data_IF_559225854681
#
_entry.id   IF_559225854681
#
_cell.length_a   1.000
_cell.length_b   1.000
_cell.length_c   1.000
_cell.angle_alpha   90.00
_cell.angle_beta   90.00
_cell.angle_gamma   90.00
#
_symmetry.space_group_name_H-M   'P 1'
#
loop_
_entity.id
_entity.type
_entity.pdbx_description
1 polymer ?
#
# COMPACT_ATOMS: atom_id res chain seq x y z
N UNK A 1 -1.90 -21.85 -7.07
CA UNK A 1 -3.00 -21.56 -7.89
C UNK A 1 -3.78 -21.22 -6.50
N UNK A 2 -4.83 -19.90 -6.90
CA UNK A 2 -6.23 -19.75 -5.42
C UNK A 2 -6.77 -20.48 -5.54
N UNK A 3 -7.98 -21.08 -4.38
CA UNK A 3 -9.07 -21.31 -4.36
C UNK A 3 -10.15 -20.70 -3.92
N UNK A 4 -11.33 -20.69 -4.81
CA UNK A 4 -11.92 -19.67 -4.95
C UNK A 4 -13.22 -20.00 -3.87
N UNK A 5 -13.27 -21.26 -3.22
CA UNK A 5 -13.75 -21.52 -2.33
C UNK A 5 -13.59 -20.84 -0.59
N UNK A 6 -12.36 -20.48 -0.78
CA UNK A 6 -11.57 -20.16 0.87
C UNK A 6 -11.61 -18.36 0.30
N UNK A 7 -12.12 -17.67 -0.26
CA UNK A 7 -12.24 -16.23 -0.84
C UNK A 7 -13.86 -16.47 -0.19
N UNK A 8 -15.15 -17.13 -0.72
CA UNK A 8 -16.48 -17.23 -0.43
C UNK A 8 -16.38 -17.23 0.95
N UNK A 9 -15.68 -18.20 1.36
CA UNK A 9 -15.54 -18.51 3.45
C UNK A 9 -15.10 -17.59 3.93
N UNK A 10 -13.85 -16.55 3.67
CA UNK A 10 -13.60 -15.40 4.25
C UNK A 10 -14.28 -14.51 4.15
N UNK A 11 -14.89 -13.73 2.72
CA UNK A 11 -16.47 -13.11 2.85
C UNK A 11 -17.11 -13.47 3.91
N UNK A 12 -17.63 -14.30 3.62
CA UNK A 12 -18.94 -14.97 5.00
C UNK A 12 -18.73 -14.73 6.34
N UNK A 13 -17.23 -15.24 6.58
CA UNK A 13 -16.72 -14.98 8.30
C UNK A 13 -16.55 -13.67 8.90
N UNK A 14 -16.19 -12.51 7.34
CA UNK A 14 -16.08 -11.14 7.37
C UNK A 14 -17.88 -10.70 7.77
N UNK A 15 -18.94 -10.72 6.88
CA UNK A 15 -19.85 -10.64 6.82
C UNK A 15 -20.59 -11.33 8.64
N UNK A 16 -19.99 -12.00 8.96
CA UNK A 16 -20.83 -12.79 10.54
C UNK A 16 -19.96 -11.78 11.46
N UNK A 17 -18.59 -11.62 11.31
CA UNK A 17 -17.75 -10.81 12.20
C UNK A 17 -18.12 -9.46 12.37
N UNK A 18 -18.87 -8.40 11.08
CA UNK A 18 -19.65 -7.21 11.20
C UNK A 18 -20.56 -7.14 12.12
N UNK A 19 -21.39 -8.12 12.06
CA UNK A 19 -22.56 -8.37 13.09
C UNK A 19 -22.30 -8.24 14.44
N UNK A 20 -21.09 -9.03 14.90
CA UNK A 20 -20.73 -8.70 16.37
C UNK A 20 -20.40 -7.88 17.04
N UNK A 21 -20.20 -6.42 15.94
CA UNK A 21 -19.32 -5.07 16.69
C UNK A 21 -18.09 -4.93 17.48
N UNK A 22 -17.13 -6.00 16.92
CA UNK A 22 -15.65 -6.14 17.71
C UNK A 22 -14.48 -6.61 15.91
N UNK A 23 -14.64 -5.39 15.01
CA UNK A 23 -13.54 -5.76 14.27
C UNK A 23 -11.95 -5.46 14.66
N UNK A 24 -11.85 -7.24 15.13
CA UNK A 24 -10.52 -7.49 15.45
C UNK A 24 -9.39 -7.42 13.67
N UNK A 25 -8.27 -6.98 14.03
CA UNK A 25 -6.96 -6.78 13.79
C UNK A 25 -6.82 -7.96 12.40
N UNK A 26 -6.99 -8.58 13.14
CA UNK A 26 -6.92 -9.78 11.17
C UNK A 26 -8.19 -10.10 10.63
N UNK A 27 -9.50 -9.23 10.98
CA UNK A 27 -10.67 -9.31 9.91
C UNK A 27 -10.20 -7.91 9.21
N UNK A 28 -9.73 -6.88 9.64
CA UNK A 28 -9.38 -5.95 8.83
C UNK A 28 -7.82 -6.13 7.87
N UNK A 29 -6.96 -7.17 8.21
CA UNK A 29 -6.32 -7.46 7.28
C UNK A 29 -6.88 -8.43 6.00
N UNK A 30 -7.64 -8.97 6.29
CA UNK A 30 -8.40 -10.20 5.48
C UNK A 30 -8.79 -9.35 4.79
N UNK A 31 -9.97 -8.39 5.18
CA UNK A 31 -10.70 -7.16 4.00
C UNK A 31 -9.64 -6.18 3.38
N UNK A 32 -8.55 -5.88 3.75
CA UNK A 32 -7.48 -5.28 2.88
C UNK A 32 -7.07 -6.39 1.44
N UNK A 33 -6.78 -7.85 2.07
CA UNK A 33 -6.49 -8.65 1.05
C UNK A 33 -7.41 -8.54 0.22
N UNK A 34 -8.75 -8.84 1.04
CA UNK A 34 -10.23 -9.32 0.22
C UNK A 34 -10.55 -8.07 -1.19
N UNK A 35 -10.14 -6.67 -0.97
CA UNK A 35 -9.95 -5.51 -1.45
C UNK A 35 -9.01 -5.75 -2.72
N UNK A 36 -7.88 -6.20 -2.45
CA UNK A 36 -6.65 -6.62 -3.36
C UNK A 36 -7.23 -7.68 -4.94
N UNK A 37 -7.79 -8.59 -3.86
CA UNK A 37 -8.58 -9.51 -4.95
C UNK A 37 -9.62 -9.57 -5.61
N UNK A 38 -10.65 -8.65 -5.20
CA UNK A 38 -11.70 -7.93 -6.17
C UNK A 38 -10.82 -7.13 -6.95
N UNK A 39 -9.67 -6.08 -7.23
CA UNK A 39 -9.08 -5.31 -7.76
C UNK A 39 -8.34 -6.21 -9.07
N UNK A 40 -8.01 -7.64 -8.78
CA UNK A 40 -7.77 -8.46 -9.92
C UNK A 40 -8.72 -8.96 -11.22
N UNK A 41 -10.36 -8.89 -9.97
CA UNK A 41 -11.23 -9.53 -11.02
C UNK A 41 -11.69 -8.79 -11.13
N UNK A 42 -11.16 -7.69 -11.67
CA UNK A 42 -11.87 -6.34 -12.68
C UNK A 42 -13.29 -5.65 -12.47
N UNK A 43 -13.73 -5.66 -10.99
CA UNK A 43 -14.32 -4.61 -10.62
C UNK A 43 -13.34 -3.45 -10.24
N UNK A 44 -13.97 -2.32 -10.79
CA UNK A 44 -12.59 -0.73 -10.23
C UNK A 44 -12.62 -0.81 -8.66
N UNK A 45 -11.01 -0.49 -8.49
CA UNK A 45 -10.99 -0.38 -6.68
C UNK A 45 -11.38 0.49 -6.00
N UNK A 46 -12.42 -0.25 -5.34
CA UNK A 46 -13.35 1.02 -4.17
C UNK A 46 -11.85 1.45 -3.50
N UNK A 47 -11.06 2.76 -3.76
CA UNK A 47 -10.26 3.46 -2.80
C UNK A 47 -10.63 4.12 -1.77
N UNK A 48 -11.84 4.59 -1.96
CA UNK A 48 -12.69 5.28 -0.47
C UNK A 48 -12.99 4.29 0.96
N UNK A 49 -13.33 2.86 0.15
CA UNK A 49 -13.33 1.27 1.28
C UNK A 49 -12.14 1.64 1.81
N UNK A 50 -11.16 1.35 0.94
CA UNK A 50 -9.57 0.61 1.42
C UNK A 50 -8.83 1.87 1.96
N UNK A 51 -9.63 2.77 1.91
CA UNK A 51 -8.63 3.93 2.97
C UNK A 51 -9.59 3.55 4.08
N UNK A 52 -10.73 3.44 4.26
CA UNK A 52 -11.30 3.36 5.59
C UNK A 52 -11.13 1.88 6.63
N UNK A 53 -10.43 0.64 5.31
CA UNK A 53 -10.11 -0.09 6.23
C UNK A 53 -8.84 0.47 6.96
N UNK A 54 -8.04 1.37 6.01
CA UNK A 54 -6.88 1.33 6.74
C UNK A 54 -6.38 2.37 7.77
N UNK A 55 -7.39 3.06 7.98
CA UNK A 55 -8.30 4.74 8.82
C UNK A 55 -8.15 2.91 10.13
N UNK A 56 -9.46 2.78 10.09
CA UNK A 56 -9.39 1.32 11.10
C UNK A 56 -8.05 0.60 11.57
N UNK A 57 -7.89 -0.09 10.35
CA UNK A 57 -6.57 -0.68 10.80
C UNK A 57 -5.41 0.37 11.77
N UNK A 58 -4.91 1.20 11.42
CA UNK A 58 -4.17 2.12 11.80
C UNK A 58 -4.67 2.48 13.61
N UNK A 59 -5.73 3.02 13.60
CA UNK A 59 -6.20 2.77 14.85
C UNK A 59 -6.49 1.85 16.18
N UNK A 60 -5.72 0.51 15.44
CA UNK A 60 -6.12 -0.95 16.14
C UNK A 60 -4.59 -1.22 16.94
N UNK A 61 -3.63 -1.11 15.60
CA UNK A 61 -2.52 -1.58 14.83
C UNK A 61 -1.13 -0.44 15.25
N UNK A 62 -1.86 0.79 14.93
CA UNK A 62 -0.31 1.60 15.27
C UNK A 62 1.03 1.46 13.89
N UNK A 63 0.68 0.41 13.17
CA UNK A 63 1.66 0.04 12.48
C UNK A 63 2.10 0.89 11.47
N UNK A 64 3.68 0.68 11.07
CA UNK A 64 4.01 1.91 10.04
C UNK A 64 4.29 0.86 8.52
N UNK A 65 3.58 -0.35 8.21
CA UNK A 65 3.26 -0.88 7.17
C UNK A 65 1.43 -0.34 6.87
N UNK A 66 0.70 -0.48 8.32
CA UNK A 66 -0.88 0.14 7.71
C UNK A 66 -0.51 1.77 7.17
N UNK A 67 0.52 2.59 8.20
CA UNK A 67 0.38 3.79 7.75
C UNK A 67 0.92 4.58 6.35
N UNK A 68 1.53 3.40 5.75
CA UNK A 68 2.43 3.40 3.77
C UNK A 68 0.94 3.38 3.33
N UNK A 69 0.46 1.99 3.46
CA UNK A 69 -0.59 1.77 2.46
C UNK A 69 -1.89 2.65 2.91
N UNK A 70 -1.84 3.36 3.99
CA UNK A 70 -3.17 4.18 3.96
C UNK A 70 -3.12 5.46 2.92
N UNK A 71 -1.35 5.83 3.62
CA UNK A 71 -0.88 6.84 2.36
C UNK A 71 -0.74 6.82 1.09
N UNK A 72 -0.89 4.78 0.30
CA UNK A 72 -0.94 4.85 -1.19
C UNK A 72 -2.40 5.12 -1.10
N UNK A 73 -3.58 4.48 -0.24
CA UNK A 73 -5.12 5.11 -0.22
C UNK A 73 -5.11 6.48 -0.99
N UNK A 74 -4.32 7.11 -0.12
CA UNK A 74 -4.71 8.59 -0.16
C UNK A 74 -4.30 9.12 -1.43
N UNK A 75 -3.51 8.89 -2.15
CA UNK A 75 -2.91 9.10 -3.37
C UNK A 75 -4.05 8.25 -4.26
N UNK A 76 -4.34 7.76 -4.31
CA UNK A 76 -5.79 7.07 -5.19
C UNK A 76 -6.96 7.82 -5.03
N UNK A 77 -7.33 8.33 -3.63
CA UNK A 77 -8.64 9.05 -3.83
C UNK A 77 -8.70 10.48 -4.09
N UNK A 78 -7.64 11.08 -3.69
CA UNK A 78 -7.07 12.53 -3.58
C UNK A 78 -5.79 12.65 -4.21
N UNK A 79 -5.27 12.06 -5.10
CA UNK A 79 -4.28 12.53 -5.41
C UNK A 79 -2.69 12.45 -4.83
N UNK A 80 -1.86 12.08 -5.84
CA UNK A 80 -0.30 11.92 -5.23
C UNK A 80 0.29 13.04 -4.02
N UNK A 81 -0.37 14.39 -4.50
CA UNK A 81 0.33 15.32 -3.37
C UNK A 81 -0.31 14.92 -2.33
N UNK A 82 -1.30 14.34 -1.80
CA UNK A 82 -2.34 14.51 -0.44
C UNK A 82 -1.37 12.93 0.22
N UNK A 83 -1.39 12.06 -0.54
CA UNK A 83 -0.32 10.90 -0.26
C UNK A 83 1.16 11.12 -0.32
N UNK A 84 1.74 12.01 -0.93
CA UNK A 84 3.29 11.74 -0.29
C UNK A 84 3.11 12.78 0.81
N UNK A 85 2.50 13.81 1.08
CA UNK A 85 2.55 14.66 2.39
C UNK A 85 2.29 13.65 3.60
N UNK A 86 0.83 12.64 3.60
CA UNK A 86 1.02 11.44 4.54
C UNK A 86 2.07 10.75 4.60
N UNK A 87 3.04 10.30 3.55
CA UNK A 87 3.82 9.70 3.98
C UNK A 87 5.35 10.63 4.49
N UNK A 88 5.40 11.96 4.36
CA UNK A 88 6.64 12.91 5.28
C UNK A 88 5.87 12.99 6.28
N UNK A 89 4.75 12.94 6.86
CA UNK A 89 4.46 13.08 8.20
C UNK A 89 4.56 11.79 8.86
N UNK A 90 5.19 10.80 8.38
CA UNK A 90 5.72 9.24 9.16
C UNK A 90 7.41 9.12 9.22
N UNK A 91 7.54 10.21 8.03
CA UNK A 91 8.81 10.21 7.61
C UNK A 91 10.37 10.35 9.33
N UNK A 92 9.90 11.28 10.21
CA UNK A 92 10.80 10.79 11.03
C UNK A 92 11.17 9.55 12.21
N UNK A 93 10.25 8.92 11.82
CA UNK A 93 10.15 7.38 12.13
C UNK A 93 11.50 6.66 11.66
N UNK A 94 12.64 6.43 12.63
CA UNK A 94 13.75 5.95 11.76
C UNK A 94 12.87 4.33 11.29
N UNK A 95 12.61 3.78 11.90
CA UNK A 95 11.92 2.33 11.36
C UNK A 95 11.69 2.39 9.80
N UNK A 96 11.38 3.45 9.67
CA UNK A 96 11.11 4.03 8.03
C UNK A 96 12.39 3.85 7.04
N UNK A 97 13.41 4.10 7.65
CA UNK A 97 14.65 4.68 7.14
C UNK A 97 15.36 3.28 6.40
N UNK A 98 15.32 1.63 6.98
CA UNK A 98 15.40 0.67 6.52
C UNK A 98 14.92 0.02 5.85
N UNK A 99 12.86 0.52 5.76
CA UNK A 99 12.02 -0.27 5.24
C UNK A 99 11.59 0.15 3.92
N UNK A 100 12.19 -0.77 3.47
CA UNK A 100 12.03 -1.01 1.51
C UNK A 100 10.31 -0.14 1.08
N UNK A 101 9.57 -0.91 1.40
CA UNK A 101 8.19 -0.58 1.21
C UNK A 101 7.75 1.00 1.00
N UNK A 102 8.29 1.63 2.03
CA UNK A 102 7.82 3.22 1.83
C UNK A 102 9.16 3.83 1.17
N UNK A 103 10.30 3.80 0.98
CA UNK A 103 10.61 4.34 -0.38
C UNK A 103 10.15 4.01 -1.44
N UNK A 104 9.90 2.68 -1.93
CA UNK A 104 9.18 2.50 -2.89
C UNK A 104 7.77 2.93 -3.22
N UNK A 105 6.94 3.13 -2.44
CA UNK A 105 5.86 3.94 -2.52
C UNK A 105 6.32 5.85 -2.36
N UNK A 106 7.21 5.93 -1.56
CA UNK A 106 7.53 7.55 -2.28
C UNK A 106 8.12 7.91 -3.48
N UNK A 107 8.81 6.87 -3.61
CA UNK A 107 9.36 7.12 -5.18
C UNK A 107 8.36 6.87 -6.60
N UNK A 108 7.27 6.05 -6.42
CA UNK A 108 5.85 5.80 -7.06
C UNK A 108 5.10 7.06 -7.21
N UNK A 109 4.91 7.58 -6.12
CA UNK A 109 4.43 9.33 -5.89
C UNK A 109 5.16 10.32 -6.49
N UNK A 110 6.06 10.27 -6.11
CA UNK A 110 7.30 11.46 -6.85
C UNK A 110 7.55 11.94 -7.86
N UNK A 111 7.19 9.93 -9.22
CA UNK A 111 7.39 9.77 -10.35
C UNK A 111 5.85 10.35 -10.64
N UNK A 112 4.88 10.12 -10.15
CA UNK A 112 3.27 10.71 -10.43
C UNK A 112 3.67 12.13 -10.36
N UNK A 113 3.95 13.02 -9.97
CA UNK A 113 4.04 14.24 -10.28
C UNK A 113 5.26 14.81 -11.01
N UNK A 114 5.96 14.20 -11.81
CA UNK A 114 6.86 14.48 -12.70
C UNK A 114 8.74 14.97 -11.63
N UNK A 115 8.54 14.67 -10.51
CA UNK A 115 9.52 14.72 -9.89
C UNK A 115 10.24 13.92 -9.79
N UNK A 116 11.06 13.53 -11.07
CA UNK A 116 12.09 12.74 -11.64
C UNK A 116 13.25 12.30 -10.82
N UNK A 117 13.96 13.33 -10.49
CA UNK A 117 15.56 13.34 -9.21
C UNK A 117 15.10 12.90 -8.31
N UNK A 118 13.79 12.91 -7.68
CA UNK A 118 13.78 12.63 -6.25
C UNK A 118 12.95 11.05 -6.18
N UNK A 119 12.03 11.07 -7.19
CA UNK A 119 11.75 9.66 -7.53
C UNK A 119 12.80 8.60 -7.57
N UNK A 120 13.85 8.77 -8.65
CA UNK A 120 15.23 8.05 -8.35
C UNK A 120 16.08 7.74 -7.02
N UNK A 121 15.95 8.66 -6.70
CA UNK A 121 16.87 8.87 -5.25
C UNK A 121 15.91 7.93 -4.10
N UNK A 122 14.52 8.03 -4.28
CA UNK A 122 13.87 7.08 -3.42
C UNK A 122 13.70 5.57 -3.83
N UNK A 123 13.87 5.04 -5.86
CA UNK A 123 13.77 3.96 -6.20
C UNK A 123 15.41 3.67 -5.69
N UNK A 124 16.64 4.07 -5.59
CA UNK A 124 17.79 3.72 -5.25
C UNK A 124 17.71 3.01 -4.02
N UNK A 125 16.96 3.97 -2.89
CA UNK A 125 17.38 3.57 -1.88
C UNK A 125 16.16 1.87 -1.56
N UNK A 126 15.29 2.00 -2.42
CA UNK A 126 14.16 0.63 -2.62
C UNK A 126 15.18 -0.66 -2.74
N UNK A 127 15.56 0.08 -3.83
CA UNK A 127 15.98 -1.46 -4.73
C UNK A 127 17.59 -1.73 -3.51
N UNK A 128 18.56 -1.04 -3.09
CA UNK A 128 19.38 -1.21 -2.33
C UNK A 128 18.78 -2.19 -0.71
N UNK A 129 17.57 -1.67 -0.18
CA UNK A 129 16.97 -2.64 0.93
C UNK A 129 16.54 -3.72 0.34
N UNK A 130 15.65 -4.28 -0.89
CA UNK A 130 15.18 -5.28 -1.54
C UNK A 130 16.34 -6.48 -1.62
N UNK A 131 15.90 -7.82 -1.11
CA UNK A 131 16.09 -8.71 -0.90
C UNK A 131 16.40 -9.73 -2.09
N UNK A 132 14.46 -9.57 -2.70
CA UNK A 132 14.30 -10.84 -3.57
C UNK A 132 14.58 -9.94 -4.82
N UNK A 133 15.37 -10.90 -5.46
CA UNK A 133 15.85 -10.29 -7.08
C UNK A 133 14.82 -10.12 -8.15
N UNK A 134 14.16 -10.80 -7.80
CA UNK A 134 12.90 -10.29 -8.76
C UNK A 134 11.72 -9.18 -8.58
N UNK A 135 11.50 -8.95 -7.47
CA UNK A 135 10.82 -7.28 -7.16
C UNK A 135 12.42 -6.15 -7.26
N UNK A 136 13.58 -6.56 -6.70
CA UNK A 136 14.22 -5.88 -7.04
C UNK A 136 14.96 -5.67 -8.57
N UNK A 137 14.17 -6.49 -9.51
CA UNK A 137 14.45 -6.05 -10.66
C UNK A 137 13.28 -5.09 -11.37
N UNK A 138 11.65 -5.39 -10.42
CA UNK A 138 10.86 -4.94 -11.11
C UNK A 138 10.86 -3.03 -10.71
N UNK A 139 11.70 -2.80 -9.53
CA UNK A 139 11.62 -1.39 -8.73
C UNK A 139 12.74 -0.77 -10.14
N UNK A 140 14.00 -1.47 -10.76
CA UNK A 140 14.71 -1.10 -11.77
C UNK A 140 14.23 -0.75 -12.50
N UNK A 141 12.99 -1.83 -13.29
CA UNK A 141 12.39 -0.97 -14.36
C UNK A 141 11.74 -0.12 -14.30
N UNK A 142 11.19 -0.04 -13.10
CA UNK A 142 10.17 1.21 -12.72
C UNK A 142 11.29 2.60 -12.42
N UNK A 143 12.32 2.56 -12.19
CA UNK A 143 13.65 3.66 -12.18
C UNK A 143 13.44 3.51 -13.50
N UNK A 144 13.76 2.67 -14.42
CA UNK A 144 14.32 3.04 -15.83
C UNK A 144 13.15 4.09 -16.79
N UNK A 145 11.97 3.94 -16.22
CA UNK A 145 10.72 4.61 -17.10
C UNK A 145 11.08 6.15 -16.56
N UNK A 146 11.37 6.57 -15.41
CA UNK A 146 11.57 7.79 -15.21
C UNK A 146 12.58 8.97 -16.31
N UNK A 147 13.43 8.15 -17.29
CA UNK A 147 14.32 8.34 -18.05
C UNK A 147 13.60 8.53 -19.47
N UNK A 148 12.64 8.07 -19.69
CA UNK A 148 11.95 7.77 -21.59
C UNK A 148 10.89 8.31 -21.14
N UNK A 149 10.57 9.72 -20.24
CA UNK A 149 9.08 10.51 -20.75
C UNK A 149 9.44 12.07 -21.12
#
# INVERSE_FOLDING_TARGET
LWDDSLIDEAEALLAGAAQRGLIGRYQLEAAVQSAHTARRRGSGTDWAAIRQLYDALLSVAGSPVVAINRAVAIAETEGATAGLAALYVLGDDKRLQDYQPYWAARAGLLARLGNTKQAAQAYDQAIGLERDPALRRFLQGEKAKLVGG
#
